data_IF_297805994531
#
_entry.id   IF_297805994531
#
_cell.length_a   1.000
_cell.length_b   1.000
_cell.length_c   1.000
_cell.angle_alpha   90.00
_cell.angle_beta   90.00
_cell.angle_gamma   90.00
#
_symmetry.space_group_name_H-M   'P 1'
#
loop_
_entity.id
_entity.type
_entity.pdbx_description
1 polymer ?
#
# COMPACT_ATOMS: atom_id res chain seq x y z
N UNK A 1 1.17 10.33 22.05
CA UNK A 1 1.40 10.15 23.78
C UNK A 1 1.91 8.83 23.73
N UNK A 2 0.57 7.42 23.66
CA UNK A 2 0.87 6.15 23.24
C UNK A 2 2.38 5.91 22.15
N UNK A 3 2.70 6.25 21.50
CA UNK A 3 3.83 5.83 20.75
C UNK A 3 5.13 6.04 20.92
N UNK A 4 5.21 7.30 21.95
CA UNK A 4 6.41 7.77 22.60
C UNK A 4 6.71 6.80 23.70
N UNK A 5 5.96 6.54 24.54
CA UNK A 5 5.49 5.35 25.63
C UNK A 5 6.30 4.29 24.92
N UNK A 6 5.85 3.49 24.36
CA UNK A 6 6.19 2.47 23.59
C UNK A 6 7.71 2.36 23.05
N UNK A 7 7.76 3.44 21.94
CA UNK A 7 9.23 3.68 22.15
C UNK A 7 10.28 3.79 22.86
N UNK A 8 10.31 4.51 23.89
CA UNK A 8 10.72 4.65 25.17
C UNK A 8 11.14 3.46 26.36
N UNK A 9 9.49 2.42 26.19
CA UNK A 9 9.64 1.32 26.78
C UNK A 9 10.33 0.10 26.11
N UNK A 10 10.51 0.30 24.58
CA UNK A 10 11.33 -1.06 24.11
C UNK A 10 13.02 -0.15 23.99
N UNK A 11 13.10 0.52 23.88
CA UNK A 11 14.49 1.26 24.25
C UNK A 11 15.02 0.71 25.86
N UNK A 12 14.34 0.66 26.87
CA UNK A 12 14.57 -0.15 28.04
C UNK A 12 14.35 -0.98 28.63
N UNK A 13 14.07 -1.86 27.45
CA UNK A 13 14.23 -3.44 27.29
C UNK A 13 15.09 -3.52 26.61
N UNK A 14 15.46 -3.24 25.57
CA UNK A 14 17.02 -3.59 24.68
C UNK A 14 17.76 -2.95 25.68
N UNK A 15 18.11 -2.27 26.36
CA UNK A 15 19.23 -2.06 27.98
C UNK A 15 19.18 -2.83 28.64
N UNK A 16 17.82 -3.06 29.29
CA UNK A 16 18.27 -4.54 30.10
C UNK A 16 18.54 -5.77 29.56
N UNK A 17 18.09 -5.78 28.37
CA UNK A 17 18.54 -7.25 27.69
C UNK A 17 19.53 -7.85 27.52
N UNK A 18 20.48 -6.21 26.83
CA UNK A 18 21.72 -6.17 26.59
C UNK A 18 22.94 -6.23 28.25
N UNK A 19 21.89 -5.51 28.81
CA UNK A 19 22.44 -5.77 30.48
C UNK A 19 22.20 -7.50 30.80
N UNK A 20 21.63 -7.64 30.74
CA UNK A 20 21.32 -9.59 31.07
C UNK A 20 22.46 -10.13 30.26
N UNK A 21 22.71 -10.13 29.26
CA UNK A 21 23.29 -10.66 27.88
C UNK A 21 24.97 -10.74 28.74
N UNK A 22 25.36 -9.18 28.87
CA UNK A 22 26.87 -9.09 29.05
C UNK A 22 27.47 -9.70 30.86
N UNK A 23 26.24 -9.52 31.13
CA UNK A 23 26.35 -11.00 32.75
C UNK A 23 26.64 -12.15 32.73
N UNK A 24 25.81 -12.75 31.56
CA UNK A 24 25.57 -13.89 31.30
C UNK A 24 27.37 -14.15 30.36
N UNK A 25 27.61 -13.45 29.74
CA UNK A 25 28.78 -13.78 28.59
C UNK A 25 30.35 -13.95 29.76
N UNK A 26 30.43 -14.06 30.68
CA UNK A 26 31.19 -14.22 31.69
C UNK A 26 32.92 -13.54 31.04
N UNK A 27 32.74 -13.28 30.03
CA UNK A 27 34.31 -12.28 29.65
C UNK A 27 34.75 -11.33 30.76
N UNK A 28 35.35 -10.35 30.78
CA UNK A 28 36.35 -9.53 31.43
C UNK A 28 35.99 -8.39 30.97
N UNK A 29 35.86 -8.35 29.36
CA UNK A 29 35.35 -7.03 28.55
C UNK A 29 33.87 -6.66 28.24
N UNK A 30 33.21 -6.40 29.81
CA UNK A 30 32.15 -5.70 29.85
C UNK A 30 31.06 -4.87 28.64
N UNK A 31 31.96 -4.03 28.68
CA UNK A 31 31.97 -3.03 28.12
C UNK A 31 31.37 -3.04 26.62
N UNK A 32 32.50 -3.66 26.00
CA UNK A 32 32.55 -4.08 24.75
C UNK A 32 31.42 -5.13 24.12
N UNK A 33 30.99 -6.35 25.19
CA UNK A 33 29.51 -6.96 25.36
C UNK A 33 28.22 -6.41 25.14
N UNK A 34 28.61 -5.07 25.71
CA UNK A 34 27.22 -4.41 26.13
C UNK A 34 26.93 -3.28 25.12
N UNK A 35 27.87 -3.03 24.35
CA UNK A 35 27.99 -2.39 22.79
C UNK A 35 27.33 -2.86 21.71
N UNK A 36 28.05 -4.09 21.65
CA UNK A 36 27.62 -5.35 20.27
C UNK A 36 26.54 -5.81 20.62
N UNK A 37 25.97 -5.74 21.63
CA UNK A 37 24.42 -6.31 22.29
C UNK A 37 23.70 -5.62 21.53
N UNK A 38 23.94 -4.76 22.07
CA UNK A 38 22.53 -3.49 21.78
C UNK A 38 23.16 -3.61 20.16
N UNK A 39 23.93 -3.34 19.68
CA UNK A 39 24.17 -2.95 18.06
C UNK A 39 23.80 -3.92 17.20
N UNK A 40 23.84 -5.52 17.79
CA UNK A 40 22.96 -6.24 17.64
C UNK A 40 21.45 -5.85 18.09
N UNK A 41 20.77 -6.19 18.87
CA UNK A 41 19.85 -5.54 19.18
C UNK A 41 18.57 -4.72 17.89
N UNK A 42 20.05 -3.47 17.95
CA UNK A 42 19.19 -2.68 16.85
C UNK A 42 19.59 -2.33 15.35
N UNK A 43 20.53 -3.06 15.13
CA UNK A 43 21.18 -3.21 13.69
C UNK A 43 20.50 -4.38 13.08
N UNK A 44 20.13 -5.56 13.51
CA UNK A 44 19.91 -6.81 12.94
C UNK A 44 18.17 -6.95 12.64
N UNK A 45 17.31 -6.41 13.55
CA UNK A 45 15.65 -5.67 13.35
C UNK A 45 15.83 -4.68 12.12
N UNK A 46 16.56 -4.05 11.74
CA UNK A 46 16.60 -2.82 10.75
C UNK A 46 16.87 -3.76 9.48
N UNK A 47 18.28 -4.80 9.59
CA UNK A 47 18.64 -5.41 8.39
C UNK A 47 17.67 -6.49 7.85
N UNK A 48 16.74 -7.22 9.05
CA UNK A 48 16.03 -8.04 8.78
C UNK A 48 14.60 -7.60 8.02
N UNK A 49 14.21 -6.06 8.76
CA UNK A 49 12.97 -5.64 7.78
C UNK A 49 13.46 -4.97 6.44
N UNK A 50 14.24 -4.22 6.27
CA UNK A 50 14.70 -3.70 5.28
C UNK A 50 14.87 -4.99 3.59
N UNK A 51 15.77 -6.34 4.58
CA UNK A 51 15.84 -7.59 4.05
C UNK A 51 14.22 -8.04 3.39
N UNK A 52 13.38 -7.87 3.77
CA UNK A 52 11.42 -8.15 3.68
C UNK A 52 10.94 -6.98 2.75
N UNK A 53 11.67 -5.84 2.75
CA UNK A 53 11.23 -4.74 1.66
C UNK A 53 12.13 -5.47 0.34
N UNK A 54 12.93 -5.68 0.43
CA UNK A 54 13.63 -5.65 -0.56
C UNK A 54 12.88 -7.15 -1.60
N UNK A 55 12.69 -8.71 -0.60
CA UNK A 55 12.64 -9.54 -1.23
C UNK A 55 10.48 -8.66 -1.50
N UNK A 56 9.81 -8.60 -0.64
CA UNK A 56 8.69 -8.06 -1.05
C UNK A 56 8.66 -6.92 -2.95
N UNK A 57 9.51 -6.37 -2.99
CA UNK A 57 9.90 -5.45 -4.18
C UNK A 57 10.26 -6.64 -5.56
N UNK A 58 10.83 -7.31 -5.46
CA UNK A 58 11.23 -8.53 -6.46
C UNK A 58 10.32 -9.44 -6.78
N UNK A 59 9.40 -10.33 -5.13
CA UNK A 59 8.35 -10.94 -5.67
C UNK A 59 7.28 -10.12 -6.59
N UNK A 60 7.30 -8.82 -6.26
CA UNK A 60 6.22 -7.73 -6.70
C UNK A 60 6.42 -7.51 -8.27
N UNK A 61 7.83 -7.47 -8.33
CA UNK A 61 8.54 -7.48 -9.90
C UNK A 61 8.13 -8.40 -10.65
N UNK A 62 8.58 -9.62 -9.57
CA UNK A 62 8.29 -10.94 -10.71
C UNK A 62 6.96 -11.35 -10.98
N UNK A 63 6.11 -11.97 -10.12
CA UNK A 63 4.54 -12.11 -9.83
C UNK A 63 3.85 -11.09 -9.78
N UNK A 64 3.66 -10.38 -8.49
CA UNK A 64 2.63 -9.30 -8.15
C UNK A 64 2.21 -8.36 -8.90
N UNK A 65 2.85 -7.79 -9.80
CA UNK A 65 2.66 -6.84 -10.68
C UNK A 65 1.75 -6.98 -11.69
N UNK A 66 1.78 -7.93 -12.58
CA UNK A 66 1.35 -8.56 -13.15
C UNK A 66 -0.49 -8.77 -13.09
N UNK A 67 -0.42 -9.91 -12.55
CA UNK A 67 -1.50 -10.32 -11.38
C UNK A 67 -2.44 -9.29 -11.05
N UNK A 68 -2.03 -8.27 -10.33
CA UNK A 68 -2.88 -7.00 -9.40
C UNK A 68 -3.33 -6.05 -10.95
N UNK A 69 -2.56 -5.63 -12.14
CA UNK A 69 -3.05 -4.90 -13.01
C UNK A 69 -4.15 -5.77 -13.68
N UNK A 70 -3.73 -7.23 -13.92
CA UNK A 70 -4.75 -7.93 -14.68
C UNK A 70 -6.31 -8.10 -13.66
N UNK A 71 -6.10 -8.00 -12.65
CA UNK A 71 -7.17 -7.38 -11.56
C UNK A 71 -7.96 -6.68 -11.41
N UNK A 72 -7.41 -5.38 -11.38
CA UNK A 72 -8.12 -3.98 -11.77
C UNK A 72 -8.26 -3.71 -12.81
N UNK A 73 -7.81 -3.97 -13.72
CA UNK A 73 -8.48 -3.60 -15.46
C UNK A 73 -9.78 -4.78 -15.12
N UNK A 74 -9.71 -6.04 -15.18
CA UNK A 74 -10.63 -7.20 -15.17
C UNK A 74 -12.22 -6.34 -14.26
N UNK A 75 -11.68 -5.91 -13.49
CA UNK A 75 -12.63 -5.30 -12.54
C UNK A 75 -13.26 -3.94 -12.95
N UNK A 76 -12.19 -3.08 -13.46
CA UNK A 76 -12.68 -1.78 -14.29
C UNK A 76 -13.76 -2.38 -16.08
N UNK A 77 -13.45 -3.38 -16.07
CA UNK A 77 -14.02 -3.29 -17.50
C UNK A 77 -15.51 -4.12 -16.81
N UNK A 78 -15.40 -4.99 -15.73
CA UNK A 78 -16.94 -5.30 -15.41
C UNK A 78 -17.80 -4.27 -14.91
N UNK A 79 -17.28 -3.52 -13.92
CA UNK A 79 -17.94 -2.04 -13.85
C UNK A 79 -18.40 -1.06 -14.89
N UNK A 80 -17.61 -1.18 -16.20
CA UNK A 80 -17.72 -0.76 -17.34
C UNK A 80 -17.38 1.11 -16.77
N UNK A 81 -15.92 1.07 -16.52
CA UNK A 81 -15.33 2.28 -16.23
C UNK A 81 -15.52 3.04 -17.08
N UNK A 82 -15.82 4.35 -17.14
CA UNK A 82 -15.28 5.32 -18.30
C UNK A 82 -13.85 5.11 -18.60
N UNK A 83 -13.64 5.62 -19.92
CA UNK A 83 -12.25 6.19 -20.63
C UNK A 83 -11.02 6.83 -19.44
N UNK A 84 -10.08 6.36 -18.93
CA UNK A 84 -8.96 7.00 -18.34
C UNK A 84 -7.92 8.02 -18.75
N UNK A 85 -8.24 8.23 -20.52
CA UNK A 85 -7.72 8.56 -21.24
C UNK A 85 -7.99 10.55 -20.69
N UNK A 86 -6.92 11.00 -20.61
CA UNK A 86 -7.18 12.51 -19.79
C UNK A 86 -6.38 12.74 -18.11
N UNK A 87 -6.65 11.48 -17.61
CA UNK A 87 -5.92 11.48 -16.35
C UNK A 87 -4.60 10.90 -15.87
N UNK A 88 -3.67 11.93 -15.55
CA UNK A 88 -2.48 11.07 -14.96
C UNK A 88 -1.71 10.30 -13.83
N UNK A 89 -2.42 10.37 -13.08
CA UNK A 89 -2.81 9.83 -11.81
C UNK A 89 -3.92 9.10 -11.38
N UNK A 90 -3.99 8.10 -10.77
CA UNK A 90 -5.10 7.27 -10.21
C UNK A 90 -6.01 7.90 -9.22
N UNK A 91 -5.42 8.89 -8.33
CA UNK A 91 -6.29 9.37 -7.15
C UNK A 91 -7.22 10.31 -7.67
N UNK A 92 -6.40 11.72 -8.55
CA UNK A 92 -7.67 11.99 -9.87
C UNK A 92 -8.81 11.55 -10.08
N UNK A 93 -8.46 10.21 -11.14
CA UNK A 93 -8.76 9.87 -11.99
C UNK A 93 -10.59 8.96 -10.85
N UNK A 94 -9.86 8.24 -9.92
CA UNK A 94 -10.95 7.57 -8.66
C UNK A 94 -11.84 8.92 -8.38
N UNK A 95 -11.28 10.02 -7.97
CA UNK A 95 -11.61 10.93 -7.54
C UNK A 95 -12.92 12.10 -7.92
N UNK A 96 -13.09 11.42 -9.47
CA UNK A 96 -13.75 12.10 -10.45
C UNK A 96 -14.42 11.17 -10.88
N UNK A 97 -14.39 10.08 -10.26
CA UNK A 97 -15.47 8.83 -10.64
C UNK A 97 -16.42 8.71 -9.72
N UNK A 98 -15.83 8.87 -8.30
CA UNK A 98 -17.19 9.36 -7.12
C UNK A 98 -17.29 10.36 -7.01
N UNK A 99 -17.26 11.75 -7.60
CA UNK A 99 -17.96 13.06 -7.42
C UNK A 99 -18.60 13.59 -8.64
N UNK A 100 -18.20 13.02 -9.69
CA UNK A 100 -19.00 13.61 -10.53
C UNK A 100 -20.76 12.91 -11.39
N UNK A 101 -21.75 13.99 -10.95
CA UNK A 101 -22.81 13.83 -11.78
C UNK A 101 -22.77 13.47 -12.99
N UNK A 102 -22.99 11.69 -13.33
CA UNK A 102 -23.92 11.60 -14.50
C UNK A 102 -23.08 9.80 -15.07
N UNK A 103 -22.41 9.27 -13.46
CA UNK A 103 -21.47 8.45 -13.66
C UNK A 103 -22.32 7.32 -12.72
N UNK A 104 -22.33 6.08 -13.28
CA UNK A 104 -23.54 5.35 -12.68
C UNK A 104 -22.98 4.44 -11.66
N UNK A 105 -23.55 4.46 -10.09
CA UNK A 105 -23.61 4.47 -8.87
C UNK A 105 -22.68 3.05 -8.68
N UNK A 106 -22.86 1.86 -9.67
CA UNK A 106 -21.91 0.71 -9.16
C UNK A 106 -20.29 1.30 -9.79
N UNK A 107 -20.01 1.94 -10.66
CA UNK A 107 -18.52 3.03 -10.76
C UNK A 107 -18.44 3.36 -9.51
N UNK A 108 -19.07 4.58 -9.02
CA UNK A 108 -18.75 5.17 -8.14
C UNK A 108 -18.74 4.39 -6.73
N UNK A 109 -19.29 3.39 -6.48
CA UNK A 109 -18.79 2.54 -5.67
C UNK A 109 -17.92 1.42 -5.57
N UNK A 110 -17.44 0.92 -7.00
CA UNK A 110 -16.27 0.02 -7.28
C UNK A 110 -14.54 1.21 -7.02
N UNK A 111 -15.27 2.78 -7.51
CA UNK A 111 -13.99 3.16 -7.35
C UNK A 111 -13.81 3.92 -5.93
N UNK A 112 -14.69 4.10 -5.10
CA UNK A 112 -14.77 4.23 -3.66
C UNK A 112 -14.17 2.97 -2.86
N UNK A 113 -14.55 1.98 -3.35
CA UNK A 113 -13.85 0.88 -2.84
C UNK A 113 -12.26 0.59 -2.76
N UNK A 114 -11.63 1.11 -4.60
CA UNK A 114 -10.42 0.81 -4.70
C UNK A 114 -9.83 1.42 -4.19
N UNK A 115 -10.42 2.96 -4.09
CA UNK A 115 -9.81 4.11 -3.32
C UNK A 115 -9.01 3.97 -1.54
N UNK A 116 -10.55 3.03 -1.15
CA UNK A 116 -10.35 2.70 0.41
C UNK A 116 -9.51 1.83 0.45
N UNK A 117 -9.41 0.36 -0.14
CA UNK A 117 -8.36 -0.32 -0.09
C UNK A 117 -7.15 0.39 -0.42
N UNK A 118 -7.16 1.10 -1.02
CA UNK A 118 -5.33 1.83 -1.35
C UNK A 118 -4.86 2.56 0.00
N UNK A 119 -5.95 3.38 0.45
CA UNK A 119 -5.91 4.18 1.46
C UNK A 119 -5.33 3.52 2.80
N UNK A 120 -5.98 2.06 3.16
CA UNK A 120 -6.15 1.01 3.88
C UNK A 120 -4.73 1.06 4.49
N UNK A 121 -3.53 0.67 3.50
CA UNK A 121 -2.18 0.32 3.06
C UNK A 121 -1.26 1.32 3.32
N UNK A 122 -1.75 2.69 3.60
CA UNK A 122 -1.30 3.74 3.52
C UNK A 122 -0.58 3.88 4.63
N UNK A 123 -1.47 3.46 5.72
CA UNK A 123 -1.30 4.06 7.31
C UNK A 123 -0.10 2.22 7.83
N UNK A 124 -0.97 0.73 7.09
CA UNK A 124 -0.52 -0.60 7.36
C UNK A 124 1.07 -0.62 6.90
N UNK A 125 1.17 -0.49 5.60
CA UNK A 125 2.53 -0.90 4.56
C UNK A 125 2.79 0.01 3.46
N UNK A 126 3.12 1.27 4.16
CA UNK A 126 3.33 2.17 2.69
C UNK A 126 4.21 1.73 1.84
N UNK A 127 5.33 1.48 2.38
CA UNK A 127 6.79 1.32 1.72
C UNK A 127 6.73 -0.02 0.89
N UNK A 128 5.25 -0.58 0.68
CA UNK A 128 5.37 -1.89 0.45
C UNK A 128 4.01 -2.03 -0.47
N UNK A 129 3.26 -2.53 0.16
CA UNK A 129 1.64 -2.64 -0.48
C UNK A 129 0.77 -1.93 -0.76
N UNK A 130 0.97 -0.68 -0.26
CA UNK A 130 0.20 0.80 -0.53
C UNK A 130 0.83 1.37 -2.00
N UNK A 131 2.32 1.74 -2.28
CA UNK A 131 2.67 1.41 -3.41
C UNK A 131 2.91 0.94 -4.06
N UNK A 132 2.71 -0.34 -4.22
CA UNK A 132 2.49 -1.59 -5.09
C UNK A 132 1.03 -1.72 -5.72
N UNK A 133 -0.06 -1.19 -5.12
CA UNK A 133 -1.08 -0.89 -5.36
C UNK A 133 -1.52 -0.05 -6.65
N UNK A 134 -0.35 1.34 -5.53
CA UNK A 134 -1.37 2.59 -6.71
C UNK A 134 -0.15 2.14 -7.97
N UNK A 135 1.00 1.94 -8.16
CA UNK A 135 2.24 1.55 -9.30
C UNK A 135 0.79 0.40 -10.09
N UNK A 136 0.23 -0.63 -9.91
CA UNK A 136 -0.75 -1.53 -10.52
C UNK A 136 -1.87 -0.99 -10.87
N UNK A 137 -2.34 0.02 -10.42
CA UNK A 137 -3.65 1.23 -10.75
C UNK A 137 -3.27 1.76 -11.67
N UNK A 138 -2.13 2.48 -11.35
CA UNK A 138 -1.93 3.35 -12.53
C UNK A 138 -1.40 2.58 -13.99
N UNK A 139 -1.05 1.33 -13.89
CA UNK A 139 -0.58 0.77 -14.72
C UNK A 139 -1.69 -0.11 -15.53
N UNK A 140 -3.13 -0.23 -14.60
CA UNK A 140 -4.02 -0.89 -15.26
C UNK A 140 -4.69 0.33 -16.14
N UNK A 141 -4.95 1.22 -15.77
CA UNK A 141 -5.35 2.94 -16.20
C UNK A 141 -4.73 2.66 -17.46
N UNK A 142 -3.28 3.08 -17.64
CA UNK A 142 -2.67 2.99 -18.67
C UNK A 142 -3.01 1.94 -19.76
N UNK A 143 -3.45 1.20 -19.44
CA UNK A 143 -3.59 -0.57 -20.42
C UNK A 143 -4.98 -0.71 -20.72
N UNK A 144 -6.23 0.21 -19.86
CA UNK A 144 -7.40 0.21 -19.60
C UNK A 144 -7.71 0.70 -20.49
N UNK A 145 -8.55 0.34 -22.00
CA UNK A 145 -9.20 1.18 -23.22
C UNK A 145 -10.58 0.74 -22.72
N UNK A 146 -11.62 1.93 -22.64
CA UNK A 146 -12.86 1.67 -22.35
C UNK A 146 -13.67 0.82 -23.66
N UNK A 147 -14.66 0.14 -23.43
CA UNK A 147 -15.30 -0.45 -24.40
C UNK A 147 -15.94 0.28 -25.47
N UNK A 148 -16.46 0.50 -26.32
CA UNK A 148 -17.05 1.42 -27.39
C UNK A 148 -18.38 1.31 -26.77
N UNK A 149 -18.57 2.49 -27.04
CA UNK A 149 -20.16 2.56 -26.15
C UNK A 149 -21.30 2.08 -26.79
N UNK A 150 -21.83 1.14 -26.55
CA UNK A 150 -23.41 0.30 -26.45
C UNK A 150 -24.20 1.36 -25.55
N UNK A 151 -24.66 2.16 -26.10
CA UNK A 151 -25.50 2.71 -26.09
C UNK A 151 -26.26 2.59 -24.51
N UNK A 152 -26.09 3.68 -23.52
CA UNK A 152 -26.49 3.46 -22.06
C UNK A 152 -26.20 4.50 -21.27
N UNK A 153 -25.36 5.28 -21.35
CA UNK A 153 -24.52 6.29 -20.70
C UNK A 153 -25.03 7.36 -19.75
N UNK A 154 -26.02 7.53 -20.39
CA UNK A 154 -26.98 8.65 -20.16
C UNK A 154 -28.49 8.07 -19.42
N UNK A 155 -29.01 8.46 -18.31
CA UNK A 155 -29.86 8.27 -17.88
C UNK A 155 -30.89 8.64 -18.65
N UNK A 156 -32.18 8.35 -19.10
CA UNK A 156 -33.23 8.72 -19.68
C UNK A 156 -33.95 10.06 -19.65
N UNK A 157 -33.09 10.94 -19.79
CA UNK A 157 -33.92 12.55 -19.29
C UNK A 157 -35.19 12.02 -19.42
N UNK A 158 -35.60 12.59 -17.43
CA UNK A 158 -37.27 12.72 -17.55
C UNK A 158 -37.91 13.74 -18.19
N UNK A 159 -38.77 13.46 -19.09
CA UNK A 159 -39.06 14.62 -19.41
C UNK A 159 -40.75 14.67 -18.47
N UNK A 160 -40.57 15.94 -18.04
CA UNK A 160 -41.61 16.90 -17.39
C UNK A 160 -42.33 17.25 -18.49
N UNK A 161 -43.09 16.65 -19.30
CA UNK A 161 -44.40 17.21 -19.43
C UNK A 161 -45.12 17.82 -18.51
#
# INVERSE_FOLDING_TARGET
MNWLLGFLFGIILDIALAVGLTFWDGRPDKAFMFLMALLFLWVVPLGVSFWGVIKFWLSYALFGKRRIVRYYKAEMYKSKFPTTNGFAEWQTYLDYLITEEGIATSVKVKAAAFASEIQAYKTLKPATIFLGLQMALDRAMEEYQAPPSTSGMFAPSTKLT
#
